data_IF_539432328511
#
_entry.id   IF_539432328511
#
_cell.length_a   1.000
_cell.length_b   1.000
_cell.length_c   1.000
_cell.angle_alpha   90.00
_cell.angle_beta   90.00
_cell.angle_gamma   90.00
#
_symmetry.space_group_name_H-M   'P 1'
#
loop_
_entity.id
_entity.type
_entity.pdbx_description
1 polymer ?
#
# COMPACT_ATOMS: atom_id res chain seq x y z
N UNK A 1 17.04 -36.35 9.71
CA UNK A 1 17.48 -37.52 8.18
C UNK A 1 17.69 -36.05 7.49
N UNK A 2 19.18 -36.70 6.76
CA UNK A 2 19.85 -36.08 6.00
C UNK A 2 20.18 -36.70 4.84
N UNK A 3 19.94 -35.99 3.67
CA UNK A 3 20.36 -36.74 2.34
C UNK A 3 21.23 -35.85 1.67
N UNK A 4 22.27 -36.47 1.38
CA UNK A 4 23.81 -35.92 0.91
C UNK A 4 24.44 -36.60 -0.66
N UNK A 5 24.80 -35.85 -1.71
CA UNK A 5 25.28 -36.01 -2.77
C UNK A 5 26.93 -35.59 -3.03
N UNK A 6 28.09 -36.48 -3.44
CA UNK A 6 29.40 -36.31 -3.18
C UNK A 6 30.08 -35.61 -1.66
N UNK A 7 28.92 -36.36 -0.62
CA UNK A 7 29.62 -35.32 0.46
C UNK A 7 29.49 -34.26 1.04
N UNK A 8 28.62 -33.63 0.01
CA UNK A 8 27.55 -32.30 0.87
C UNK A 8 26.56 -32.32 0.80
N UNK A 9 26.04 -32.11 2.25
CA UNK A 9 24.46 -32.32 3.03
C UNK A 9 23.40 -31.22 1.49
N UNK A 10 22.41 -31.61 1.36
CA UNK A 10 21.64 -31.37 0.07
C UNK A 10 20.14 -30.85 1.03
N UNK A 11 19.60 -32.13 1.98
CA UNK A 11 18.42 -31.44 2.19
C UNK A 11 18.51 -32.54 4.05
N UNK A 12 18.48 -31.33 4.75
CA UNK A 12 18.10 -31.84 6.57
C UNK A 12 16.86 -31.82 6.52
N UNK A 13 15.98 -32.79 7.06
CA UNK A 13 15.10 -32.82 7.78
C UNK A 13 15.06 -32.99 9.31
N UNK A 14 14.83 -31.70 10.01
CA UNK A 14 14.97 -31.68 11.56
C UNK A 14 13.55 -31.30 12.64
N UNK A 15 13.38 -31.07 13.83
CA UNK A 15 11.96 -30.95 14.57
C UNK A 15 11.76 -29.36 14.13
N UNK A 16 12.81 -28.47 13.87
CA UNK A 16 13.13 -27.59 12.93
C UNK A 16 12.38 -26.98 11.96
N UNK A 17 12.24 -28.18 11.14
CA UNK A 17 11.91 -28.28 9.55
C UNK A 17 12.42 -28.85 8.71
N UNK A 18 12.55 -28.37 7.31
CA UNK A 18 13.07 -28.87 6.16
C UNK A 18 14.04 -28.02 5.70
N UNK A 19 15.30 -28.15 5.97
CA UNK A 19 16.11 -27.28 5.22
C UNK A 19 17.57 -27.93 4.41
N UNK A 20 17.98 -26.92 3.35
CA UNK A 20 18.97 -27.30 2.27
C UNK A 20 19.14 -26.51 1.13
N UNK A 21 20.41 -27.00 0.60
CA UNK A 21 20.32 -25.95 -1.14
C UNK A 21 19.54 -26.39 -1.88
N UNK A 22 18.63 -24.89 -2.41
CA UNK A 22 17.81 -24.74 -3.12
C UNK A 22 16.49 -25.24 -2.57
N UNK A 23 16.22 -25.14 -1.69
CA UNK A 23 14.90 -25.09 -0.62
C UNK A 23 15.18 -23.67 -0.16
N UNK A 24 14.22 -23.41 -0.42
CA UNK A 24 13.76 -21.99 0.11
C UNK A 24 12.18 -22.63 1.48
N UNK A 25 12.46 -21.85 2.30
CA UNK A 25 11.85 -22.39 3.63
C UNK A 25 10.40 -20.87 3.72
N UNK A 26 10.96 -20.34 2.20
CA UNK A 26 9.87 -19.02 2.20
C UNK A 26 8.37 -19.32 1.43
N UNK A 27 7.38 -19.00 1.43
CA UNK A 27 6.84 -18.62 0.40
C UNK A 27 6.86 -17.89 -0.81
N UNK A 28 5.98 -17.60 -1.59
CA UNK A 28 6.34 -16.74 -2.80
C UNK A 28 6.50 -15.23 -1.95
N UNK A 29 6.32 -14.87 -0.71
CA UNK A 29 6.66 -13.87 -0.51
C UNK A 29 8.19 -13.62 0.85
N UNK A 30 9.22 -13.44 0.73
CA UNK A 30 9.95 -12.91 1.89
C UNK A 30 9.71 -12.20 2.81
N UNK A 31 8.84 -11.16 2.61
CA UNK A 31 8.81 -10.01 4.04
C UNK A 31 7.20 -9.72 3.23
N UNK A 32 6.88 -8.53 4.83
CA UNK A 32 5.13 -7.89 4.44
C UNK A 32 5.46 -6.68 5.21
N UNK A 33 5.38 -5.69 4.70
CA UNK A 33 4.99 -4.35 5.71
C UNK A 33 3.01 -3.50 5.47
N UNK A 34 2.83 -2.90 6.22
CA UNK A 34 1.95 -2.71 6.13
C UNK A 34 1.63 -0.77 6.54
N UNK A 35 1.13 -0.38 5.40
CA UNK A 35 1.15 1.20 5.92
C UNK A 35 -0.12 1.99 6.09
N UNK A 36 -0.34 2.81 6.49
CA UNK A 36 -1.56 3.28 6.31
C UNK A 36 -1.80 4.99 6.25
N UNK A 37 -2.92 5.72 6.08
CA UNK A 37 -3.61 7.12 6.97
C UNK A 37 -4.11 6.35 8.11
N UNK A 38 -4.21 7.35 9.06
CA UNK A 38 -4.50 6.94 10.85
C UNK A 38 -4.53 8.65 11.66
N UNK A 39 -6.00 9.16 11.27
CA UNK A 39 -6.08 9.91 11.70
C UNK A 39 -6.77 10.17 13.18
N UNK A 40 -7.20 10.99 14.29
CA UNK A 40 -7.94 10.78 15.53
C UNK A 40 -9.21 10.41 15.19
N UNK A 41 -9.70 10.24 16.21
CA UNK A 41 -11.64 10.07 16.06
C UNK A 41 -11.97 11.45 15.39
N UNK A 42 -12.92 11.80 14.63
CA UNK A 42 -13.50 12.90 14.26
C UNK A 42 -13.25 13.50 12.95
N UNK A 43 -11.37 13.21 12.19
CA UNK A 43 -11.02 13.92 11.88
C UNK A 43 -10.83 13.04 10.41
N UNK A 44 -11.33 13.81 9.77
CA UNK A 44 -11.35 13.41 8.14
C UNK A 44 -10.55 12.81 7.89
N UNK A 45 -10.49 12.33 6.12
CA UNK A 45 -9.49 12.34 5.49
C UNK A 45 -8.80 13.21 4.15
N UNK A 46 -7.52 13.67 4.16
CA UNK A 46 -6.62 13.97 3.39
C UNK A 46 -7.52 15.39 2.56
N UNK A 47 -8.30 16.16 3.42
CA UNK A 47 -8.80 17.71 3.38
C UNK A 47 -9.30 17.90 1.78
N UNK A 48 -9.17 18.71 0.91
CA UNK A 48 -9.76 19.52 0.21
C UNK A 48 -8.80 18.59 -1.28
N UNK A 49 -10.12 18.54 -2.53
CA UNK A 49 -9.56 17.68 -3.26
C UNK A 49 -9.51 18.76 -4.27
N UNK A 50 -9.16 19.02 -5.64
CA UNK A 50 -9.15 19.66 -6.48
C UNK A 50 -9.49 18.89 -8.31
N UNK A 51 -10.64 19.15 -8.61
CA UNK A 51 -10.93 18.41 -10.00
C UNK A 51 -9.48 17.84 -10.82
N UNK A 52 -9.65 16.67 -11.69
CA UNK A 52 -9.04 16.41 -12.76
C UNK A 52 -7.57 16.29 -12.23
N UNK A 53 -6.95 16.93 -10.99
CA UNK A 53 -5.91 16.74 -10.72
C UNK A 53 -5.53 15.82 -10.11
N UNK A 54 -4.02 15.08 -9.79
CA UNK A 54 -3.64 13.92 -8.84
C UNK A 54 -2.85 14.54 -7.88
N UNK A 55 -3.56 13.74 -6.89
CA UNK A 55 -2.80 14.15 -5.42
C UNK A 55 -2.14 12.95 -4.74
N UNK A 56 -1.23 13.14 -4.01
CA UNK A 56 -0.61 12.50 -3.40
C UNK A 56 -1.58 12.00 -2.08
N UNK A 57 -2.13 10.80 -1.40
CA UNK A 57 -2.71 10.65 -0.39
C UNK A 57 -1.82 10.68 0.54
N UNK A 58 -2.69 10.89 1.85
CA UNK A 58 -2.11 10.74 3.30
C UNK A 58 -1.20 9.74 3.68
N UNK A 59 -0.36 9.33 3.70
CA UNK A 59 0.38 8.13 4.85
C UNK A 59 1.00 8.23 5.96
N UNK A 60 0.61 8.14 6.89
CA UNK A 60 1.47 8.90 8.25
C UNK A 60 1.74 7.47 8.86
N UNK A 61 1.46 6.42 8.97
CA UNK A 61 1.95 5.39 9.77
C UNK A 61 2.28 3.85 9.19
N UNK A 62 3.36 3.78 9.73
CA UNK A 62 4.09 2.14 9.63
C UNK A 62 3.51 1.14 10.41
N UNK A 63 2.35 0.49 10.03
CA UNK A 63 1.60 -0.86 10.97
C UNK A 63 2.24 -1.64 11.54
N UNK A 64 2.72 -2.23 10.82
CA UNK A 64 3.79 -3.40 10.33
C UNK A 64 5.00 -3.19 9.20
N UNK A 65 6.44 -3.88 10.03
CA UNK A 65 7.14 -3.71 8.93
C UNK A 65 8.68 -4.68 9.67
N UNK A 66 8.21 -5.71 10.04
CA UNK A 66 9.59 -6.92 10.61
C UNK A 66 10.89 -6.89 10.40
N UNK A 67 10.53 -6.24 8.63
CA UNK A 67 12.32 -7.01 7.97
C UNK A 67 12.52 -5.77 7.84
N UNK A 68 11.71 -4.43 7.89
CA UNK A 68 12.69 -3.52 7.58
C UNK A 68 12.61 -3.04 5.90
N UNK A 69 11.63 -3.27 5.61
CA UNK A 69 11.88 -3.47 4.04
C UNK A 69 10.48 -1.95 3.20
N UNK A 70 10.04 -1.17 4.02
CA UNK A 70 10.21 -0.17 3.81
C UNK A 70 10.55 1.01 4.29
N UNK A 71 10.68 2.42 4.30
CA UNK A 71 10.21 3.44 4.53
C UNK A 71 9.62 4.35 4.64
N UNK A 72 8.57 5.06 5.93
CA UNK A 72 8.05 6.02 5.56
C UNK A 72 7.96 7.53 6.14
N UNK A 73 8.28 8.38 4.69
CA UNK A 73 8.39 9.54 5.20
C UNK A 73 6.99 10.56 4.33
N UNK A 74 6.78 11.53 4.84
CA UNK A 74 6.26 12.53 4.05
C UNK A 74 5.08 11.99 2.77
N UNK A 75 4.24 11.26 3.39
CA UNK A 75 2.99 10.46 2.81
C UNK A 75 3.99 9.90 1.44
N UNK A 76 5.13 9.28 1.36
CA UNK A 76 6.02 8.91 0.49
C UNK A 76 7.06 7.50 1.09
N UNK A 77 6.98 6.64 0.11
CA UNK A 77 7.68 5.49 0.99
C UNK A 77 8.49 4.77 0.12
N UNK A 78 9.75 4.66 0.85
CA UNK A 78 11.46 4.20 0.10
C UNK A 78 11.43 2.66 -0.21
N UNK A 79 11.57 1.93 -1.29
CA UNK A 79 11.02 0.36 -1.22
C UNK A 79 12.97 0.02 -2.05
N UNK A 80 13.67 -0.69 -1.42
CA UNK A 80 15.16 -1.20 -1.93
C UNK A 80 15.07 -1.91 -3.30
N UNK A 81 16.02 -2.39 -3.94
CA UNK A 81 16.05 -3.26 -5.03
C UNK A 81 15.01 -4.73 -4.78
N UNK A 82 14.36 -5.08 -5.74
CA UNK A 82 13.69 -6.34 -5.18
C UNK A 82 12.39 -6.27 -5.96
N UNK A 83 11.63 -7.70 -5.85
CA UNK A 83 10.37 -7.84 -6.61
C UNK A 83 9.05 -7.62 -5.86
N UNK A 84 8.14 -6.53 -6.16
CA UNK A 84 7.07 -6.17 -5.19
C UNK A 84 5.68 -6.31 -5.79
N UNK A 85 4.80 -6.84 -4.80
CA UNK A 85 3.30 -7.14 -5.11
C UNK A 85 2.94 -5.80 -4.25
N UNK A 86 2.04 -4.87 -4.46
CA UNK A 86 1.84 -3.92 -4.09
C UNK A 86 0.01 -3.80 -3.97
N UNK A 87 -0.68 -3.82 -2.92
CA UNK A 87 -2.22 -3.51 -3.14
C UNK A 87 -2.80 -2.24 -2.15
N UNK A 88 -3.07 -1.60 -2.60
CA UNK A 88 -3.80 -0.31 -1.94
C UNK A 88 -5.09 -0.29 -2.10
N UNK A 89 -6.22 0.45 -0.90
CA UNK A 89 -7.20 1.19 -1.14
C UNK A 89 -7.06 2.67 -0.58
N UNK A 90 -7.90 3.18 -1.76
CA UNK A 90 -8.39 4.83 -1.00
C UNK A 90 -9.51 5.22 -1.16
N UNK A 91 -10.15 5.32 -0.36
CA UNK A 91 -11.26 6.03 -0.11
C UNK A 91 -11.67 7.42 -0.52
N UNK A 92 -12.89 7.60 -1.18
CA UNK A 92 -13.56 8.99 -1.32
C UNK A 92 -15.19 8.95 -1.59
N UNK A 93 -14.96 10.68 -0.72
CA UNK A 93 -16.25 11.17 -0.41
C UNK A 93 -17.01 11.76 -1.27
N UNK A 94 -18.31 11.43 -1.80
CA UNK A 94 -18.83 12.33 -2.86
C UNK A 94 -17.87 13.11 -4.33
N UNK A 95 -17.39 11.99 -4.68
CA UNK A 95 -16.14 12.73 -5.43
C UNK A 95 -16.46 12.66 -6.90
N UNK A 96 -17.52 11.67 -7.08
CA UNK A 96 -17.77 11.60 -8.82
C UNK A 96 -16.79 10.32 -9.22
N UNK A 97 -16.59 10.08 -10.28
CA UNK A 97 -15.08 9.81 -10.70
C UNK A 97 -14.42 9.61 -10.05
N UNK A 98 -13.22 8.67 -9.25
CA UNK A 98 -11.90 8.94 -8.87
C UNK A 98 -11.60 7.41 -9.12
N UNK A 99 -10.30 7.60 -9.44
CA UNK A 99 -9.00 6.65 -9.43
C UNK A 99 -7.79 6.77 -8.91
N UNK A 100 -7.60 5.91 -7.86
CA UNK A 100 -5.92 5.53 -7.47
C UNK A 100 -5.10 4.91 -8.29
N UNK A 101 -3.59 5.44 -8.53
CA UNK A 101 -2.41 5.03 -8.77
C UNK A 101 -1.36 5.09 -8.10
N UNK A 102 -0.32 4.30 -8.37
CA UNK A 102 0.60 3.92 -8.21
C UNK A 102 1.82 5.06 -8.80
N UNK A 103 2.63 5.87 -8.23
CA UNK A 103 3.41 6.88 -8.60
C UNK A 103 4.94 6.48 -8.14
N UNK A 104 5.85 6.51 -8.93
CA UNK A 104 7.18 6.38 -8.92
C UNK A 104 7.98 8.07 -9.04
N UNK A 105 8.13 8.34 -7.66
CA UNK A 105 8.45 9.92 -7.26
C UNK A 105 9.95 10.13 -8.06
N UNK A 106 10.83 8.71 -7.90
CA UNK A 106 12.82 8.79 -8.65
C UNK A 106 12.08 8.81 -9.83
N UNK A 107 11.45 8.32 -10.68
CA UNK A 107 11.09 8.01 -12.21
C UNK A 107 10.56 8.94 -12.40
N UNK A 108 9.67 9.58 -11.74
CA UNK A 108 8.35 10.74 -12.34
C UNK A 108 7.51 10.10 -13.65
N UNK A 109 7.30 8.51 -13.31
CA UNK A 109 6.24 7.73 -13.79
C UNK A 109 5.28 6.82 -12.85
N UNK A 110 3.94 6.85 -13.49
CA UNK A 110 2.99 6.26 -12.88
C UNK A 110 3.54 4.42 -13.12
N UNK A 111 3.31 3.72 -11.71
CA UNK A 111 3.72 2.52 -12.34
C UNK A 111 2.61 1.66 -12.80
N UNK A 112 1.24 1.74 -11.67
CA UNK A 112 -0.05 1.24 -12.04
C UNK A 112 -1.04 2.05 -11.92
N UNK A 113 -2.27 2.17 -12.65
CA UNK A 113 -3.62 2.85 -12.42
C UNK A 113 -4.74 1.78 -11.91
N UNK A 114 -5.44 2.32 -10.74
CA UNK A 114 -6.50 1.57 -10.44
C UNK A 114 -7.74 1.67 -11.03
N UNK A 115 -8.90 0.46 -10.95
CA UNK A 115 -9.90 1.16 -11.45
C UNK A 115 -10.85 1.94 -10.89
N UNK A 116 -11.56 2.87 -12.15
CA UNK A 116 -12.25 3.91 -11.60
C UNK A 116 -13.23 3.04 -10.68
N UNK A 117 -13.51 4.07 -10.04
CA UNK A 117 -14.51 4.43 -8.90
C UNK A 117 -15.46 5.47 -9.43
N UNK A 118 -16.93 5.33 -8.47
CA UNK A 118 -17.57 6.40 -8.60
C UNK A 118 -18.58 6.17 -7.19
N UNK A 119 -18.22 7.49 -6.59
CA UNK A 119 -19.37 8.28 -5.30
C UNK A 119 -19.99 9.13 -6.16
N UNK A 120 -21.78 9.46 -6.26
CA UNK A 120 -22.81 10.38 -6.67
C UNK A 120 -22.09 11.66 -5.56
N UNK A 121 -21.29 12.63 -6.06
CA UNK A 121 -21.55 14.07 -5.43
C UNK A 121 -22.67 14.68 -4.45
N UNK A 122 -23.96 13.94 -4.61
CA UNK A 122 -24.83 14.78 -4.09
C UNK A 122 -25.08 13.77 -3.17
N UNK A 123 -24.76 12.58 -2.85
CA UNK A 123 -24.94 11.46 -1.79
C UNK A 123 -24.01 11.41 -0.89
N UNK A 124 -24.62 10.67 0.31
CA UNK A 124 -23.65 10.70 1.32
C UNK A 124 -22.69 9.38 1.29
N UNK A 125 -21.89 9.04 0.53
CA UNK A 125 -21.79 8.02 0.21
C UNK A 125 -20.07 7.94 -0.08
N UNK A 126 -19.39 6.82 0.72
CA UNK A 126 -17.95 6.70 0.67
C UNK A 126 -17.82 5.84 -0.54
N UNK A 127 -16.80 5.29 -1.28
CA UNK A 127 -16.75 4.64 -2.05
C UNK A 127 -15.17 4.46 -1.81
N UNK A 128 -14.39 3.26 -2.44
CA UNK A 128 -12.90 2.99 -2.64
C UNK A 128 -12.69 3.04 -4.01
N UNK A 129 -11.13 3.16 -4.50
CA UNK A 129 -10.51 2.77 -5.73
C UNK A 129 -9.61 1.94 -5.11
N UNK A 130 -9.38 0.52 -5.44
CA UNK A 130 -8.48 -0.33 -5.56
C UNK A 130 -7.00 -0.36 -6.47
N UNK A 131 -6.17 -0.36 -5.85
CA UNK A 131 -4.33 -0.74 -6.36
C UNK A 131 -4.18 -2.01 -6.82
N UNK A 132 -3.66 -2.66 -7.24
CA UNK A 132 -2.86 -3.80 -7.39
C UNK A 132 -1.98 -3.82 -8.46
N UNK A 133 -0.69 -3.88 -8.28
CA UNK A 133 0.65 -4.93 -9.45
C UNK A 133 1.55 -5.52 -8.32
N UNK A 134 2.35 -5.74 -9.40
CA UNK A 134 3.57 -6.53 -9.26
C UNK A 134 4.67 -5.65 -10.04
N UNK A 135 5.60 -5.49 -9.59
CA UNK A 135 6.70 -4.67 -10.44
C UNK A 135 8.36 -5.23 -9.38
N UNK A 136 9.39 -4.62 -10.58
CA UNK A 136 10.71 -5.22 -9.76
C UNK A 136 11.48 -3.66 -10.22
N UNK A 137 12.61 -3.31 -9.42
CA UNK A 137 13.58 -2.62 -9.51
C UNK A 137 14.86 -2.78 -9.04
N UNK A 138 15.83 -2.39 -9.18
CA UNK A 138 17.19 -2.15 -9.56
C UNK A 138 18.18 -2.22 -8.52
N UNK A 139 17.66 -0.41 -7.84
CA UNK A 139 18.14 0.28 -6.87
C UNK A 139 16.37 0.73 -5.78
N UNK A 140 17.18 1.51 -5.23
CA UNK A 140 15.95 2.19 -4.31
C UNK A 140 15.44 3.20 -5.07
N UNK A 141 13.92 3.04 -4.72
CA UNK A 141 13.01 4.05 -5.45
C UNK A 141 12.54 4.67 -4.27
N UNK A 142 11.41 5.78 -4.64
CA UNK A 142 10.52 6.67 -3.91
C UNK A 142 9.45 6.14 -4.68
N UNK A 143 8.24 6.26 -3.79
CA UNK A 143 6.64 5.91 -4.06
C UNK A 143 5.48 6.39 -3.11
N UNK A 144 5.02 6.97 -4.08
CA UNK A 144 3.49 7.54 -3.18
C UNK A 144 1.94 6.95 -4.55
N UNK A 145 1.28 6.80 -3.23
CA UNK A 145 -0.11 6.32 -3.73
C UNK A 145 -1.08 7.84 -4.40
N UNK A 146 -1.59 7.95 -5.39
CA UNK A 146 -2.00 9.28 -5.83
C UNK A 146 -2.81 9.09 -6.44
N UNK A 147 -4.45 9.93 -6.18
CA UNK A 147 -6.00 9.35 -6.80
C UNK A 147 -6.38 10.72 -6.97
N UNK A 148 -7.20 10.91 -8.06
CA UNK A 148 -7.66 11.94 -9.19
C UNK A 148 -8.95 11.71 -8.61
N UNK A 149 -9.84 12.79 -8.99
CA UNK A 149 -11.49 13.11 -8.84
C UNK A 149 -11.77 13.90 -10.00
N UNK A 150 -13.28 13.17 -10.13
CA UNK A 150 -13.87 14.68 -11.30
C UNK A 150 -14.61 15.88 -10.74
N UNK A 151 -14.89 16.00 -9.50
CA UNK A 151 -15.62 16.59 -8.39
C UNK A 151 -14.41 18.06 -7.87
N UNK A 152 -14.53 18.60 -7.64
CA UNK A 152 -13.99 19.92 -6.20
C UNK A 152 -14.39 19.04 -4.89
N UNK A 153 -14.03 18.87 -4.47
CA UNK A 153 -14.40 18.22 -2.40
C UNK A 153 -13.37 19.29 -1.85
N UNK A 154 -14.35 19.69 -0.78
CA UNK A 154 -13.90 20.94 -0.03
C UNK A 154 -13.43 20.64 1.33
N UNK A 155 -13.80 19.51 2.06
CA UNK A 155 -13.44 18.79 3.13
C UNK A 155 -13.01 17.72 3.14
N UNK A 156 -14.00 16.50 2.78
CA UNK A 156 -13.69 15.40 2.93
C UNK A 156 -13.34 14.13 2.15
N UNK A 157 -12.33 14.75 1.04
CA UNK A 157 -12.10 14.13 0.31
C UNK A 157 -11.41 12.85 -0.35
N UNK A 158 -10.69 12.29 0.66
CA UNK A 158 -10.05 11.56 1.28
C UNK A 158 -11.26 10.33 2.25
N UNK A 159 -12.04 10.53 2.26
CA UNK A 159 -13.06 10.00 3.46
C UNK A 159 -13.26 11.08 4.57
N UNK A 160 -14.97 10.04 5.00
CA UNK A 160 -14.82 10.83 6.22
C UNK A 160 -14.65 10.01 7.26
N UNK A 161 -14.01 10.62 8.31
CA UNK A 161 -13.91 10.02 9.66
C UNK A 161 -14.99 9.53 10.75
N UNK A 162 -14.55 8.99 11.72
CA UNK A 162 -15.28 8.11 12.82
C UNK A 162 -16.26 9.43 13.47
N UNK A 163 -17.71 9.17 14.07
CA UNK A 163 -18.52 9.64 14.34
C UNK A 163 -17.59 10.37 15.84
N UNK A 164 -18.40 11.05 16.49
CA UNK A 164 -17.47 11.78 17.82
C UNK A 164 -17.94 10.86 19.14
N UNK A 165 -19.46 9.84 18.40
CA UNK A 165 -19.94 9.07 19.48
C UNK A 165 -19.02 7.64 19.54
N UNK A 166 -18.16 7.17 18.73
CA UNK A 166 -17.41 5.95 18.85
C UNK A 166 -15.95 6.53 19.23
N UNK A 167 -15.20 5.42 19.95
CA UNK A 167 -13.84 5.65 20.27
C UNK A 167 -13.34 4.95 19.33
N UNK A 168 -11.53 5.55 19.03
CA UNK A 168 -10.76 4.83 18.38
C UNK A 168 -10.45 5.95 17.17
N UNK A 169 -9.51 5.20 16.07
CA UNK A 169 -8.70 6.16 15.34
C UNK A 169 -9.84 5.64 13.64
N UNK A 170 -10.03 6.81 12.80
CA UNK A 170 -10.04 6.78 11.89
C UNK A 170 -8.82 6.38 10.32
N UNK A 171 -9.08 5.47 9.86
CA UNK A 171 -8.27 4.75 8.69
C UNK A 171 -8.85 4.79 7.53
N UNK A 172 -8.15 5.72 6.28
CA UNK A 172 -8.36 5.74 5.41
C UNK A 172 -7.48 4.67 4.23
N UNK A 173 -6.42 5.47 3.63
CA UNK A 173 -5.35 4.97 2.55
C UNK A 173 -4.74 3.70 3.62
N UNK A 174 -4.71 2.42 2.82
CA UNK A 174 -4.33 1.63 3.53
C UNK A 174 -3.45 0.96 2.30
N UNK A 175 -2.20 0.52 2.15
CA UNK A 175 -0.85 0.12 1.58
C UNK A 175 -0.61 -1.19 2.33
N UNK A 176 -0.44 -2.38 1.42
CA UNK A 176 0.31 -3.52 1.60
C UNK A 176 1.08 -4.03 0.84
N UNK A 177 2.50 -4.16 1.46
CA UNK A 177 3.64 -4.15 0.43
C UNK A 177 4.04 -5.80 0.23
N UNK A 178 3.92 -6.40 -0.48
CA UNK A 178 5.02 -7.57 -0.21
C UNK A 178 6.46 -8.09 -0.86
N UNK A 179 7.15 -8.50 -0.63
CA UNK A 179 8.82 -8.73 -1.23
C UNK A 179 8.15 -9.88 -1.62
N UNK A 180 8.97 -10.13 -2.76
CA UNK A 180 9.23 -11.52 -3.57
C UNK A 180 10.29 -11.82 -2.59
N UNK A 181 10.73 -13.25 -2.81
CA UNK A 181 12.15 -14.22 -2.46
C UNK A 181 12.87 -13.92 -3.54
#
# INVERSE_FOLDING_TARGET
>A
IKFSTGGVERISITNSGISGTGISSGGLYASYALLADIKANSVDGGGSMTSGDWRTRDLNTELHDADGIVSLSSNQFTLQAGTYRIAATTPSYRADRHQAALYNVTDSSYVQFGPVAYTLNSENVTNESFLRTRFTISGAKVFEIRQRFQSNITTFGGGVGLSSYWTGSSIFTVVEIFKEN
#
